data_IF_266224210433
#
_entry.id   IF_266224210433
#
_cell.length_a   1.000
_cell.length_b   1.000
_cell.length_c   1.000
_cell.angle_alpha   90.00
_cell.angle_beta   90.00
_cell.angle_gamma   90.00
#
_symmetry.space_group_name_H-M   'P 1'
#
loop_
_entity.id
_entity.type
_entity.pdbx_description
1 polymer ?
#
# COMPACT_ATOMS: atom_id res chain seq x y z
N UNK A 1 12.07 3.16 -3.73
CA UNK A 1 11.97 1.71 -2.96
C UNK A 1 11.20 1.43 -2.00
N UNK A 2 10.91 2.44 -0.89
CA UNK A 2 9.86 1.96 -0.03
C UNK A 2 8.91 0.91 0.28
N UNK A 3 8.20 1.85 -0.71
CA UNK A 3 6.77 0.53 -1.30
C UNK A 3 7.36 -0.43 -1.90
N UNK A 4 7.63 -0.71 -2.82
CA UNK A 4 8.35 -1.61 -3.35
C UNK A 4 8.60 -3.00 -2.19
N UNK A 5 9.74 -2.59 -1.08
CA UNK A 5 10.16 -3.36 0.05
C UNK A 5 8.87 -3.83 0.55
N UNK A 6 7.96 -2.50 0.81
CA UNK A 6 6.90 -2.92 2.27
C UNK A 6 5.97 -4.03 1.21
N UNK A 7 5.89 -3.95 0.02
CA UNK A 7 4.88 -5.09 -0.79
C UNK A 7 5.45 -6.57 -0.72
N UNK A 8 6.91 -6.29 -0.63
CA UNK A 8 8.04 -7.70 -0.94
C UNK A 8 7.46 -8.34 0.67
N UNK A 9 7.68 -7.41 1.77
CA UNK A 9 7.50 -7.78 2.89
C UNK A 9 5.85 -8.64 3.30
N UNK A 10 4.81 -7.74 2.96
CA UNK A 10 3.86 -8.00 3.12
C UNK A 10 3.28 -9.42 2.39
N UNK A 11 3.86 -9.69 0.88
CA UNK A 11 3.62 -10.83 0.68
C UNK A 11 4.38 -12.42 1.36
N UNK A 12 5.48 -12.00 2.12
CA UNK A 12 6.16 -13.30 2.73
C UNK A 12 5.72 -13.07 4.09
N UNK A 13 4.70 -12.17 4.60
CA UNK A 13 4.07 -12.44 5.88
C UNK A 13 4.74 -11.94 7.27
N UNK A 14 5.86 -10.76 6.60
CA UNK A 14 7.08 -10.37 7.67
C UNK A 14 5.60 -9.06 8.33
N UNK A 15 4.84 -8.56 7.71
CA UNK A 15 3.84 -8.00 8.34
C UNK A 15 2.37 -8.10 7.93
N UNK A 16 1.63 -7.67 8.31
CA UNK A 16 -0.08 -7.99 8.18
C UNK A 16 -0.27 -6.96 7.67
N UNK A 17 -1.12 -7.25 6.75
CA UNK A 17 -2.31 -5.97 5.77
C UNK A 17 -2.56 -4.88 6.96
N UNK A 18 -3.04 -5.13 7.86
CA UNK A 18 -3.79 -4.17 9.07
C UNK A 18 -2.86 -3.74 9.24
N UNK A 19 -1.37 -3.95 9.32
CA UNK A 19 -0.36 -2.96 10.05
C UNK A 19 -0.41 -2.05 8.99
N UNK A 20 0.60 -2.56 8.01
CA UNK A 20 0.36 -1.49 6.44
C UNK A 20 -0.44 -0.70 6.57
N UNK A 21 -1.97 -0.92 6.43
CA UNK A 21 -2.99 -0.37 6.21
C UNK A 21 -2.98 1.25 6.96
N UNK A 22 -2.73 0.27 8.66
CA UNK A 22 -2.83 1.72 10.36
C UNK A 22 -1.50 2.73 9.85
N UNK A 23 -0.18 2.36 9.09
CA UNK A 23 0.42 2.85 9.10
C UNK A 23 0.80 3.91 7.36
N UNK A 24 0.00 3.49 6.21
CA UNK A 24 0.62 4.21 5.33
C UNK A 24 -0.37 3.83 3.74
N UNK A 25 -1.56 3.40 4.08
CA UNK A 25 -2.49 3.28 3.31
C UNK A 25 -2.59 4.58 2.53
N UNK A 26 -3.24 5.39 3.07
CA UNK A 26 -3.31 6.81 2.48
C UNK A 26 -1.97 7.31 1.42
N UNK A 27 -0.84 7.30 2.03
CA UNK A 27 0.64 7.23 1.19
C UNK A 27 0.82 6.72 -0.14
N UNK A 28 0.78 5.35 0.16
CA UNK A 28 0.61 4.51 -0.97
C UNK A 28 -0.07 4.89 -2.02
N UNK A 29 -1.63 5.01 -2.01
CA UNK A 29 -2.62 5.21 -2.87
C UNK A 29 -2.55 6.36 -3.48
N UNK A 30 -2.04 7.22 -2.16
CA UNK A 30 -1.46 8.97 -3.26
C UNK A 30 -0.25 8.41 -3.95
N UNK A 31 0.67 8.09 -3.67
CA UNK A 31 1.90 7.65 -3.97
C UNK A 31 1.46 7.22 -5.63
N UNK A 32 0.84 6.28 -5.67
CA UNK A 32 0.49 5.23 -6.94
C UNK A 32 -0.03 5.50 -7.99
N UNK A 33 -0.87 6.18 -7.45
CA UNK A 33 -1.81 7.39 -8.12
C UNK A 33 -0.83 7.99 -9.04
N UNK A 34 0.33 9.41 -8.30
CA UNK A 34 1.20 10.12 -9.05
C UNK A 34 1.91 9.42 -9.63
N UNK A 35 2.64 7.86 -9.65
CA UNK A 35 3.73 7.54 -10.19
C UNK A 35 3.42 6.84 -10.79
N UNK A 36 2.00 6.12 -11.37
CA UNK A 36 1.46 5.25 -12.41
C UNK A 36 1.93 5.54 -13.58
N UNK A 37 1.68 7.00 -13.93
CA UNK A 37 1.94 7.07 -15.68
C UNK A 37 3.59 7.35 -16.48
N UNK A 38 4.49 7.35 -14.92
CA UNK A 38 5.42 7.33 -14.72
C UNK A 38 5.93 5.76 -14.74
N UNK A 39 5.36 5.33 -14.32
CA UNK A 39 5.73 3.68 -14.15
C UNK A 39 5.41 2.95 -15.54
N UNK A 40 4.40 3.42 -15.80
CA UNK A 40 3.67 3.06 -17.60
C UNK A 40 5.10 3.02 -18.37
N UNK A 41 4.95 4.44 -18.20
CA UNK A 41 6.46 5.05 -19.13
C UNK A 41 7.60 4.51 -19.36
N UNK A 42 8.13 3.76 -18.08
CA UNK A 42 9.34 3.11 -17.82
C UNK A 42 9.20 1.51 -18.14
N UNK A 43 8.12 0.98 -18.25
CA UNK A 43 7.71 -0.62 -18.46
C UNK A 43 7.96 -0.16 -20.23
N UNK A 44 7.00 0.11 -20.51
CA UNK A 44 7.04 0.61 -21.91
C UNK A 44 8.57 1.10 -23.06
N UNK A 45 9.23 2.16 -22.04
CA UNK A 45 10.63 2.40 -22.82
C UNK A 45 11.61 1.10 -22.59
N UNK A 46 11.50 0.42 -21.71
CA UNK A 46 12.50 -0.59 -21.35
C UNK A 46 12.40 -1.71 -21.58
N UNK A 47 11.19 -2.51 -21.89
CA UNK A 47 10.75 -3.64 -21.91
C UNK A 47 10.67 -4.19 -21.03
N UNK A 48 9.95 -3.46 -19.51
CA UNK A 48 10.03 -4.51 -18.21
C UNK A 48 9.14 -4.17 -17.68
N UNK A 49 8.53 -5.10 -17.57
CA UNK A 49 7.28 -4.82 -17.04
C UNK A 49 7.34 -5.22 -14.93
N UNK A 50 8.27 -5.42 -14.69
CA UNK A 50 8.31 -6.27 -13.31
C UNK A 50 8.72 -4.47 -12.70
N UNK A 51 9.15 -3.66 -13.10
CA UNK A 51 9.40 -2.43 -12.83
C UNK A 51 8.30 -1.91 -11.81
N UNK A 52 8.26 -1.35 -10.65
CA UNK A 52 7.88 -1.09 -9.71
C UNK A 52 6.42 -2.18 -9.16
N UNK A 53 6.35 -3.66 -9.92
CA UNK A 53 5.67 -4.62 -9.54
C UNK A 53 5.42 -4.85 -8.31
N UNK A 54 5.64 -4.91 -7.27
CA UNK A 54 5.42 -5.11 -5.93
C UNK A 54 4.77 -3.25 -5.06
N UNK A 55 4.68 -2.32 -5.31
CA UNK A 55 4.39 -1.25 -4.83
C UNK A 55 2.73 -1.44 -5.67
N UNK A 56 2.88 -1.64 -7.09
CA UNK A 56 1.49 -1.75 -8.13
C UNK A 56 0.54 -2.81 -7.20
N UNK A 57 0.90 -3.89 -7.22
CA UNK A 57 0.92 -5.10 -6.20
C UNK A 57 -0.10 -4.59 -4.59
N UNK A 58 0.95 -3.70 -3.80
CA UNK A 58 0.74 -3.87 -2.45
C UNK A 58 -0.51 -2.14 -2.45
N UNK A 59 -0.49 -1.26 -3.77
CA UNK A 59 -1.57 -0.27 -3.63
C UNK A 59 -2.70 -0.52 -4.22
N UNK A 60 -2.63 -2.07 -5.46
CA UNK A 60 -4.11 -2.50 -5.57
C UNK A 60 -4.90 -3.63 -4.16
N UNK A 61 -4.06 -3.81 -3.00
CA UNK A 61 -4.43 -4.04 -1.88
C UNK A 61 -5.25 -3.36 -1.21
N UNK A 62 -4.15 -2.42 -0.96
CA UNK A 62 -5.31 -1.19 -0.65
C UNK A 62 -6.37 -0.45 -0.85
N UNK A 63 -6.41 -0.42 -2.48
CA UNK A 63 -7.59 -0.32 -3.01
C UNK A 63 -8.71 -0.99 -2.94
N UNK A 64 -8.67 -2.31 -2.67
CA UNK A 64 -9.48 -3.07 -2.49
C UNK A 64 -10.25 -3.22 -1.18
N UNK A 65 -9.16 -3.02 0.03
CA UNK A 65 -9.72 -2.74 1.28
C UNK A 65 -10.43 -1.14 1.70
N UNK A 66 -9.96 -0.37 0.99
CA UNK A 66 -10.60 0.94 1.02
C UNK A 66 -11.97 0.17 0.19
N UNK A 67 -11.94 0.05 -0.69
CA UNK A 67 -13.21 -0.38 -1.43
C UNK A 67 -14.61 -1.46 -0.99
N UNK A 68 -14.18 -1.74 0.27
CA UNK A 68 -15.08 -3.11 1.34
C UNK A 68 -15.66 -2.15 2.59
N UNK A 69 -14.53 -1.61 3.07
CA UNK A 69 -14.66 -0.85 4.03
C UNK A 69 -14.17 0.36 4.74
N UNK A 70 -14.55 1.22 4.40
CA UNK A 70 -13.08 2.73 4.75
C UNK A 70 -13.23 2.66 6.20
N UNK A 71 -12.02 2.58 6.88
CA UNK A 71 -11.15 2.88 8.06
C UNK A 71 -11.67 3.62 8.95
N UNK A 72 -11.47 2.82 9.94
CA UNK A 72 -12.22 3.84 11.24
C UNK A 72 -10.77 4.91 11.60
N UNK A 73 -11.44 6.57 11.75
CA UNK A 73 -9.43 6.51 12.45
C UNK A 73 -9.29 6.01 13.86
N UNK A 74 -8.24 5.69 13.62
CA UNK A 74 -7.94 5.27 15.59
C UNK A 74 -8.07 6.28 16.79
N UNK A 75 -8.07 7.64 16.46
CA UNK A 75 -8.57 8.51 17.55
C UNK A 75 -10.13 8.16 17.65
N UNK A 76 -11.09 7.73 17.07
CA UNK A 76 -12.42 7.04 17.13
C UNK A 76 -12.74 6.08 17.62
N UNK A 77 -11.46 4.75 16.67
CA UNK A 77 -12.11 3.23 17.29
C UNK A 77 -11.26 2.91 18.17
N UNK A 78 -10.00 3.54 18.60
CA UNK A 78 -9.44 3.18 19.84
C UNK A 78 -9.49 4.50 20.98
N UNK A 79 -10.57 5.24 20.86
CA UNK A 79 -11.00 6.50 22.12
C UNK A 79 -10.54 6.22 23.59
N UNK A 80 -11.10 4.65 24.21
CA UNK A 80 -11.20 4.21 25.10
C UNK A 80 -9.71 3.24 25.77
N UNK A 81 -8.39 3.25 24.56
CA UNK A 81 -7.66 2.60 24.14
C UNK A 81 -7.07 2.32 26.22
N UNK A 82 -7.10 0.97 26.57
CA UNK A 82 -6.39 0.84 27.79
C UNK A 82 -5.26 -0.33 27.37
N UNK A 83 -4.57 -0.17 27.81
CA UNK A 83 -3.14 -0.84 28.13
C UNK A 83 -2.96 -1.70 29.03
N UNK A 84 -2.78 -3.15 28.66
CA UNK A 84 -3.57 -4.27 30.18
C UNK A 84 -2.23 -4.18 30.99
#
# INVERSE_FOLDING_TARGET
ATWETIGVLLFHGEFTIEVIDDFFSGPILISWRKLLPYTTDLRQRYHRETWSEWFQWLAERMMERESKSPPVPAYIGHRNWKKL
#
